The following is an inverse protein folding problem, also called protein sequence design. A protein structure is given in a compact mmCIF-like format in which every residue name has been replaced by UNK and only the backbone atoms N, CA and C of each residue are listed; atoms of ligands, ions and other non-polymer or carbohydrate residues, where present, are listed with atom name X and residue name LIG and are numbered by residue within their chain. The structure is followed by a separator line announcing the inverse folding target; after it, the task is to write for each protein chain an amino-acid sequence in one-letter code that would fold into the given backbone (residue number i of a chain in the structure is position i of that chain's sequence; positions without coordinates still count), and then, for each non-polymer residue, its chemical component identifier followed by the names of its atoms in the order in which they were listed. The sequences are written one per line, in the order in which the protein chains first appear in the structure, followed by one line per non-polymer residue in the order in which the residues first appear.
data_IF_589297278258
#
_entry.id   IF_589297278258
#
_cell.length_a   1.000
_cell.length_b   1.000
_cell.length_c   1.000
_cell.angle_alpha   90.00
_cell.angle_beta   90.00
_cell.angle_gamma   90.00
#
_symmetry.space_group_name_H-M   'P 1'
#
loop_
_entity.id
_entity.type
_entity.pdbx_description
1 polymer ?
#
# COMPACT_ATOMS: atom_id res chain seq x y z
N UNK A 1 17.85 -4.38 -9.50
CA UNK A 1 18.11 -5.42 -10.94
C UNK A 1 16.79 -4.59 -11.53
N UNK A 2 17.28 -4.15 -12.68
CA UNK A 2 16.34 -3.03 -13.75
C UNK A 2 15.58 -3.92 -14.69
N UNK A 3 14.43 -4.24 -14.29
CA UNK A 3 13.29 -5.18 -14.95
C UNK A 3 13.04 -4.16 -16.44
N UNK A 4 14.20 -4.95 -17.47
CA UNK A 4 14.14 -4.11 -18.54
C UNK A 4 12.90 -4.18 -19.67
N UNK A 5 11.82 -5.36 -19.49
CA UNK A 5 10.72 -4.86 -20.35
C UNK A 5 9.36 -4.87 -18.99
N UNK A 6 9.18 -3.75 -18.49
CA UNK A 6 7.90 -3.82 -17.79
C UNK A 6 7.24 -3.27 -18.23
N UNK A 7 5.58 -4.15 -18.99
CA UNK A 7 4.74 -3.23 -19.90
C UNK A 7 3.52 -3.44 -19.30
N UNK A 8 2.72 -2.51 -18.46
CA UNK A 8 1.48 -2.61 -17.78
C UNK A 8 0.03 -2.58 -19.13
N UNK A 9 -0.44 -3.44 -19.25
CA UNK A 9 -1.85 -2.96 -20.14
C UNK A 9 -2.61 -2.45 -19.38
N UNK A 10 -3.78 -1.29 -19.67
CA UNK A 10 -4.48 -0.41 -19.17
C UNK A 10 -5.38 -1.17 -18.43
N UNK A 11 -5.96 -2.55 -19.29
CA UNK A 11 -7.16 -3.40 -18.94
C UNK A 11 -6.68 -4.27 -17.41
N UNK A 12 -5.00 -4.58 -16.98
CA UNK A 12 -4.34 -4.89 -15.78
C UNK A 12 -4.65 -4.73 -14.78
N UNK A 13 -5.09 -2.91 -15.02
CA UNK A 13 -5.47 -2.27 -13.39
C UNK A 13 -6.85 -2.01 -13.09
N UNK A 14 -7.21 -3.61 -12.38
CA UNK A 14 -8.64 -3.89 -12.53
C UNK A 14 -9.58 -3.34 -10.79
N UNK A 15 -8.14 -3.15 -9.41
CA UNK A 15 -8.45 -3.05 -8.53
C UNK A 15 -8.63 -1.83 -8.09
N UNK A 16 -9.63 -1.34 -7.80
CA UNK A 16 -9.38 0.37 -6.83
C UNK A 16 -8.69 0.03 -5.03
N UNK A 17 -7.89 1.23 -5.28
CA UNK A 17 -6.40 1.04 -4.15
C UNK A 17 -7.03 2.77 -3.39
N UNK A 18 -6.59 2.36 -2.32
CA UNK A 18 -6.33 3.81 -1.83
C UNK A 18 -5.25 3.48 -0.58
N UNK A 19 -3.83 4.88 -0.92
CA UNK A 19 -3.23 4.64 -0.42
C UNK A 19 -3.09 5.75 0.70
N UNK A 20 -2.99 5.43 1.97
CA UNK A 20 -3.15 6.16 3.43
C UNK A 20 -1.56 6.97 3.49
N UNK A 21 -1.17 7.94 4.18
CA UNK A 21 -0.27 8.65 4.29
C UNK A 21 -0.56 8.96 6.29
N UNK A 22 0.56 8.00 7.21
CA UNK A 22 -0.17 8.54 8.46
C UNK A 22 0.32 9.98 8.68
N UNK A 23 -0.69 10.50 9.05
CA UNK A 23 -0.48 12.51 9.65
C UNK A 23 -0.43 12.44 10.95
N UNK A 24 0.52 13.63 11.64
CA UNK A 24 0.37 13.95 13.51
C UNK A 24 -0.72 14.19 13.23
N UNK A 25 -2.05 14.45 13.79
CA UNK A 25 -3.22 14.66 14.48
C UNK A 25 -3.07 15.59 15.97
N UNK A 26 -3.65 16.54 15.92
CA UNK A 26 -4.03 16.97 17.77
C UNK A 26 -6.08 16.76 17.59
N UNK A 27 -6.13 16.00 19.10
CA UNK A 27 -7.58 15.89 19.79
C UNK A 27 -8.09 17.59 19.45
N UNK A 28 -9.36 17.71 20.21
CA UNK A 28 -9.74 18.41 20.60
C UNK A 28 -9.19 19.03 22.33
N UNK A 29 -8.67 17.96 22.86
CA UNK A 29 -7.61 18.15 24.15
C UNK A 29 -6.52 17.73 23.95
N UNK A 30 -6.40 18.50 22.71
CA UNK A 30 -4.48 18.51 21.89
C UNK A 30 -3.73 17.71 22.54
N UNK A 31 -4.45 16.53 22.48
CA UNK A 31 -3.41 15.53 22.60
C UNK A 31 -2.86 14.64 21.36
N UNK A 32 -1.38 14.02 20.84
CA UNK A 32 -1.40 13.99 19.31
C UNK A 32 -1.84 12.58 19.30
N UNK A 33 -2.38 12.38 17.74
CA UNK A 33 -3.09 11.49 17.62
C UNK A 33 -2.57 11.18 16.35
N UNK A 34 -2.91 9.41 15.93
CA UNK A 34 -2.05 9.54 14.68
C UNK A 34 -3.73 9.50 13.92
N UNK A 35 -3.62 10.43 12.29
CA UNK A 35 -4.69 10.17 11.65
C UNK A 35 -4.47 9.95 10.34
N UNK A 36 -5.41 8.63 9.83
CA UNK A 36 -4.79 8.53 8.38
C UNK A 36 -5.58 9.33 7.13
N UNK A 37 -4.86 10.21 6.44
CA UNK A 37 -5.13 10.63 5.62
C UNK A 37 -4.56 10.19 3.74
N UNK A 38 -5.78 9.97 2.89
CA UNK A 38 -5.75 9.60 1.94
C UNK A 38 -4.94 10.45 1.16
N UNK A 39 -3.87 9.78 0.27
CA UNK A 39 -2.80 10.40 -0.43
C UNK A 39 -3.46 10.34 -2.24
N UNK A 40 -3.76 9.07 -2.42
CA UNK A 40 -4.28 8.67 -3.61
C UNK A 40 -5.17 7.19 -4.00
N UNK A 41 -6.32 7.95 -4.26
CA UNK A 41 -6.86 6.74 -5.23
C UNK A 41 -6.76 6.28 -6.43
N UNK A 42 -6.70 5.35 -6.94
CA UNK A 42 -6.10 4.10 -8.24
C UNK A 42 -6.46 3.30 -8.43
N UNK A 43 -6.44 2.66 -9.44
CA UNK A 43 -6.55 1.29 -10.12
C UNK A 43 -5.06 1.14 -9.92
N UNK A 44 -5.03 -0.56 -9.60
CA UNK A 44 -3.89 -1.41 -9.50
C UNK A 44 -4.10 -2.57 -10.02
N UNK A 45 -2.87 -3.24 -10.39
CA UNK A 45 -2.57 -4.66 -11.02
C UNK A 45 -2.25 -5.25 -9.06
N UNK A 46 -3.19 -6.11 -8.65
CA UNK A 46 -2.28 -6.64 -7.58
C UNK A 46 -1.72 -7.97 -8.01
N UNK A 47 -0.91 -8.66 -7.31
CA UNK A 47 -0.07 -9.97 -7.59
C UNK A 47 0.17 -9.90 -6.33
N UNK A 48 -0.46 -11.73 -5.91
CA UNK A 48 -0.01 -11.99 -4.61
C UNK A 48 1.05 -12.48 -4.60
N UNK A 49 2.46 -12.26 -3.59
CA UNK A 49 3.46 -12.53 -3.10
C UNK A 49 2.93 -14.00 -2.36
N UNK A 50 4.21 -14.68 -2.28
CA UNK A 50 4.27 -16.25 -1.31
C UNK A 50 3.47 -15.93 0.21
N UNK A 51 2.37 -16.21 0.93
CA UNK A 51 2.24 -15.67 2.09
C UNK A 51 3.30 -16.97 2.98
N UNK A 52 4.28 -16.25 3.67
CA UNK A 52 4.95 -16.80 4.64
C UNK A 52 4.49 -16.88 6.42
N UNK A 53 4.17 -17.99 6.83
CA UNK A 53 3.57 -17.92 7.73
C UNK A 53 4.83 -18.19 9.10
N UNK A 54 4.87 -17.47 10.33
CA UNK A 54 5.85 -17.23 10.64
C UNK A 54 5.35 -17.76 12.50
N UNK A 55 6.65 -17.97 13.51
CA UNK A 55 6.29 -17.83 14.89
C UNK A 55 6.36 -16.69 15.40
N UNK A 56 5.51 -16.21 16.03
CA UNK A 56 6.01 -14.83 17.46
C UNK A 56 5.70 -15.43 18.73
N UNK A 57 6.50 -14.88 20.08
CA UNK A 57 7.12 -15.48 20.75
C UNK A 57 5.15 -15.69 21.88
N UNK A 58 4.36 -14.95 21.48
CA UNK A 58 2.76 -15.29 21.92
C UNK A 58 1.42 -15.63 20.70
N UNK A 59 2.47 -16.01 19.44
CA UNK A 59 1.17 -16.63 18.47
C UNK A 59 1.63 -16.73 17.50
N UNK A 60 0.74 -17.42 16.45
CA UNK A 60 1.29 -17.79 14.81
C UNK A 60 0.80 -16.36 14.23
N UNK A 61 1.89 -15.38 13.56
CA UNK A 61 1.27 -14.59 12.58
C UNK A 61 1.80 -14.45 11.34
N UNK A 62 0.69 -14.77 10.38
CA UNK A 62 0.61 -14.81 8.88
C UNK A 62 0.83 -13.50 8.44
N UNK A 63 2.37 -13.87 7.19
CA UNK A 63 2.72 -12.47 6.51
C UNK A 63 1.97 -12.84 5.70
N UNK A 64 0.96 -11.83 4.78
CA UNK A 64 0.82 -11.91 3.65
C UNK A 64 1.68 -10.85 2.68
N UNK A 65 2.74 -10.93 1.62
CA UNK A 65 3.34 -9.58 1.09
C UNK A 65 2.30 -9.71 -0.30
N UNK A 66 1.93 -8.56 -0.36
CA UNK A 66 0.84 -8.42 -1.84
C UNK A 66 2.01 -7.50 -2.48
N UNK A 67 2.36 -7.55 -3.44
CA UNK A 67 2.76 -6.36 -4.50
C UNK A 67 1.40 -5.86 -5.26
N UNK A 68 1.65 -4.30 -5.18
CA UNK A 68 1.10 -4.46 -6.20
C UNK A 68 1.60 -3.07 -7.19
N UNK A 69 1.35 -2.93 -8.70
CA UNK A 69 1.57 -2.10 -9.42
C UNK A 69 0.49 -0.71 -9.99
N UNK A 70 0.71 0.65 -9.60
CA UNK A 70 -0.14 1.47 -9.83
C UNK A 70 0.74 1.94 -11.31
N UNK A 71 -0.01 2.99 -11.83
CA UNK A 71 0.57 4.29 -12.74
C UNK A 71 1.45 5.10 -12.27
N UNK A 72 2.82 5.87 -12.65
CA UNK A 72 2.77 6.72 -11.40
C UNK A 72 2.10 8.06 -11.61
N UNK A 73 2.13 8.85 -10.12
CA UNK A 73 1.33 9.93 -10.28
C UNK A 73 1.85 11.28 -10.34
N UNK A 74 1.86 11.85 -11.25
CA UNK A 74 2.38 13.45 -11.53
C UNK A 74 2.33 14.10 -10.10
N UNK A 75 1.97 13.93 -9.41
CA UNK A 75 1.17 14.94 -8.56
C UNK A 75 1.46 14.79 -6.82
N UNK A 76 2.33 13.61 -6.70
CA UNK A 76 2.87 12.99 -5.61
C UNK A 76 3.91 12.75 -5.32
N UNK A 77 4.88 13.57 -4.56
CA UNK A 77 6.37 13.08 -3.96
C UNK A 77 5.74 11.86 -2.95
N UNK A 78 5.96 10.53 -3.11
CA UNK A 78 6.37 9.22 -2.49
C UNK A 78 7.77 8.82 -1.79
#
# INVERSE_FOLDING_TARGET
MRVKNFTIKPHELRHPIEIQREVSGRDEDNRPITELKTVLKTKAKILNVRGEEFELANGKGIKIAKTFYIRFPKSIEI
#
